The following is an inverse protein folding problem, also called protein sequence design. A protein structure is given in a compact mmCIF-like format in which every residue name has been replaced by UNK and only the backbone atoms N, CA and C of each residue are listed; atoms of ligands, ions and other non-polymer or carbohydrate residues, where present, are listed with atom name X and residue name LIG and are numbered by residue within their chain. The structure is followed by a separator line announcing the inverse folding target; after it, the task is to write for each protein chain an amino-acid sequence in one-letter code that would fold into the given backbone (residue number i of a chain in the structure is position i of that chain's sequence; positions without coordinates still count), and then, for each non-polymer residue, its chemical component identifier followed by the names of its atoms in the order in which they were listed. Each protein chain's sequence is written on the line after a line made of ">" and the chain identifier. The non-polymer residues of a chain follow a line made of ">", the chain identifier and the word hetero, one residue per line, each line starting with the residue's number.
data_IF_634254548333
#
_entry.id   IF_634254548333
#
_cell.length_a   1.000
_cell.length_b   1.000
_cell.length_c   1.000
_cell.angle_alpha   90.00
_cell.angle_beta   90.00
_cell.angle_gamma   90.00
#
_symmetry.space_group_name_H-M   'P 1'
#
loop_
_entity.id
_entity.type
_entity.pdbx_description
1 polymer ?
#
# COMPACT_ATOMS: atom_id res chain seq x y z
N UNK A 1 1.97 33.08 -69.45
CA UNK A 1 2.74 33.54 -68.76
C UNK A 1 2.33 34.50 -67.85
N UNK A 2 1.74 34.62 -66.59
CA UNK A 2 2.32 34.00 -65.77
C UNK A 2 1.31 33.90 -64.00
N UNK A 3 1.35 32.73 -63.99
CA UNK A 3 1.68 32.43 -62.44
C UNK A 3 0.58 32.73 -61.40
N UNK A 4 0.16 31.91 -61.17
CA UNK A 4 -0.96 31.49 -60.02
C UNK A 4 -0.58 32.12 -58.52
N UNK A 5 -0.98 32.78 -57.79
CA UNK A 5 -0.10 33.67 -56.51
C UNK A 5 -0.44 32.08 -56.06
N UNK A 6 0.68 32.04 -54.97
CA UNK A 6 1.12 31.03 -53.99
C UNK A 6 0.21 30.70 -52.88
N UNK A 7 -1.35 29.87 -53.01
CA UNK A 7 -2.02 29.29 -51.93
C UNK A 7 -0.66 29.61 -50.56
N UNK A 8 -1.39 30.78 -50.05
CA UNK A 8 -0.65 31.33 -48.48
C UNK A 8 -1.26 30.70 -47.44
N UNK A 9 -0.30 29.10 -47.49
CA UNK A 9 -1.01 28.50 -45.90
C UNK A 9 -0.67 29.49 -45.11
N UNK A 10 -1.55 30.21 -44.45
CA UNK A 10 -2.11 30.63 -43.57
C UNK A 10 -2.01 29.83 -42.15
N UNK A 11 -0.85 29.69 -41.25
CA UNK A 11 -0.66 29.19 -40.12
C UNK A 11 -1.69 29.56 -39.72
N UNK A 12 -2.66 29.29 -39.27
CA UNK A 12 -3.25 29.12 -38.13
C UNK A 12 -3.06 29.13 -36.91
N UNK A 13 -2.48 29.93 -36.26
CA UNK A 13 -2.14 29.72 -34.78
C UNK A 13 -3.61 29.45 -34.10
N UNK A 14 -2.68 27.79 -33.36
CA UNK A 14 -3.72 27.51 -32.30
C UNK A 14 -4.31 28.22 -31.86
N UNK A 15 -5.25 28.53 -31.84
CA UNK A 15 -7.08 28.82 -31.03
C UNK A 15 -6.44 28.84 -29.63
N UNK A 16 -6.86 30.35 -29.28
CA UNK A 16 -6.65 29.89 -27.51
C UNK A 16 -7.95 29.63 -27.20
N UNK A 17 -7.72 28.34 -26.41
CA UNK A 17 -8.81 27.37 -25.81
C UNK A 17 -9.65 28.35 -24.85
N UNK A 18 -11.14 28.61 -25.33
CA UNK A 18 -12.16 28.93 -24.26
C UNK A 18 -11.75 28.37 -23.45
N UNK A 19 -12.07 29.18 -21.79
CA UNK A 19 -12.38 28.14 -20.97
C UNK A 19 -13.87 28.23 -20.51
N UNK A 20 -14.37 26.81 -20.22
CA UNK A 20 -13.83 25.77 -19.16
C UNK A 20 -13.09 24.73 -20.61
N UNK A 21 -11.99 24.70 -20.31
CA UNK A 21 -11.07 23.78 -21.21
C UNK A 21 -11.87 22.03 -20.83
N UNK A 22 -12.58 21.68 -21.32
CA UNK A 22 -12.61 20.37 -20.92
C UNK A 22 -11.48 19.03 -21.29
N UNK A 23 -11.21 18.46 -20.10
CA UNK A 23 -9.79 17.84 -19.47
C UNK A 23 -10.45 16.62 -20.08
N UNK A 24 -9.55 16.19 -20.77
CA UNK A 24 -9.66 14.90 -21.34
C UNK A 24 -9.04 13.93 -20.55
N UNK A 25 -9.81 12.85 -20.32
CA UNK A 25 -9.56 12.10 -19.41
C UNK A 25 -8.72 10.96 -20.56
N UNK A 26 -7.80 10.04 -19.57
CA UNK A 26 -7.05 8.59 -20.70
C UNK A 26 -7.78 7.67 -20.23
N UNK A 27 -8.84 7.61 -19.14
CA UNK A 27 -9.63 6.76 -19.33
C UNK A 27 -11.43 6.84 -18.30
N UNK A 28 -12.13 5.85 -19.08
CA UNK A 28 -13.34 6.35 -18.90
C UNK A 28 -13.53 6.71 -17.25
N UNK A 29 -14.82 7.36 -16.68
CA UNK A 29 -14.67 7.66 -15.39
C UNK A 29 -15.99 6.56 -15.04
N UNK A 30 -15.11 5.44 -14.88
CA UNK A 30 -16.20 4.20 -14.06
C UNK A 30 -15.13 3.81 -13.46
N UNK A 31 -15.82 3.07 -12.20
CA UNK A 31 -15.34 2.12 -11.22
C UNK A 31 -15.09 1.19 -11.69
N UNK A 32 -13.34 0.21 -11.76
CA UNK A 32 -13.54 -1.21 -12.36
C UNK A 32 -13.71 -2.10 -11.42
N UNK A 33 -13.79 -3.44 -11.79
CA UNK A 33 -13.91 -4.14 -10.90
C UNK A 33 -13.13 -4.50 -9.83
N UNK A 34 -12.00 -3.86 -9.79
CA UNK A 34 -10.75 -4.73 -8.53
C UNK A 34 -10.11 -3.53 -8.44
N UNK A 35 -9.24 -3.82 -7.37
CA UNK A 35 -8.24 -2.58 -6.88
C UNK A 35 -6.78 -3.61 -7.22
N UNK A 36 -5.62 -2.73 -7.31
CA UNK A 36 -4.87 -3.19 -8.00
C UNK A 36 -3.95 -3.57 -6.26
N UNK A 37 -3.49 -4.66 -6.79
CA UNK A 37 -2.27 -4.99 -5.51
C UNK A 37 -1.00 -4.50 -5.61
N UNK A 38 -1.21 -3.20 -5.42
CA UNK A 38 0.06 -2.64 -4.71
C UNK A 38 0.00 -2.21 -3.57
N UNK A 39 0.35 -3.11 -2.83
CA UNK A 39 1.01 -3.14 -1.11
C UNK A 39 2.65 -2.52 -1.53
N UNK A 40 2.35 -1.62 -0.42
CA UNK A 40 4.04 -1.05 0.19
C UNK A 40 4.17 -2.28 1.25
N UNK A 41 5.83 -2.71 0.65
CA UNK A 41 6.17 -3.64 2.00
C UNK A 41 6.74 -2.22 3.34
N UNK A 42 5.74 -2.39 4.35
CA UNK A 42 6.52 -1.59 5.38
C UNK A 42 7.30 -2.07 5.97
N UNK A 43 8.49 -1.78 6.64
CA UNK A 43 9.01 -2.42 7.03
C UNK A 43 8.91 -2.98 8.39
N UNK A 44 8.04 -3.59 9.04
CA UNK A 44 7.24 -3.77 10.54
C UNK A 44 8.78 -4.06 11.43
N UNK A 45 8.84 -3.27 12.39
CA UNK A 45 10.06 -3.05 13.19
C UNK A 45 9.17 -3.48 14.60
N UNK A 46 9.47 -4.58 15.35
CA UNK A 46 8.64 -4.89 16.12
C UNK A 46 9.70 -4.79 17.30
N UNK A 47 8.70 -5.15 18.79
CA UNK A 47 9.26 -5.10 20.45
C UNK A 47 10.60 -4.43 20.33
N UNK A 48 10.24 -3.14 20.09
CA UNK A 48 10.92 -2.07 20.32
C UNK A 48 11.43 -1.86 21.91
N UNK A 49 10.23 -2.35 22.67
CA UNK A 49 10.42 -1.82 23.70
C UNK A 49 11.48 -3.21 25.06
N UNK A 50 10.56 -3.72 24.46
CA UNK A 50 11.19 -5.31 25.06
C UNK A 50 13.09 -5.30 24.73
N UNK A 51 12.98 -4.84 23.61
CA UNK A 51 14.88 -4.75 23.25
C UNK A 51 15.60 -3.40 24.17
N UNK A 52 14.74 -2.42 24.30
CA UNK A 52 15.46 -1.28 25.09
C UNK A 52 15.48 -1.72 26.38
N UNK A 53 14.23 -2.64 27.22
CA UNK A 53 14.41 -2.93 28.33
C UNK A 53 15.94 -3.99 28.66
N UNK A 54 15.79 -4.90 27.46
CA UNK A 54 17.07 -5.82 27.59
C UNK A 54 18.47 -5.08 27.46
N UNK A 55 18.58 -4.40 26.19
CA UNK A 55 19.52 -3.50 26.04
C UNK A 55 20.10 -2.88 27.75
N UNK A 56 19.02 -2.19 28.17
CA UNK A 56 19.69 -1.54 29.57
C UNK A 56 20.27 -2.39 30.54
N UNK A 57 19.44 -3.78 30.83
CA UNK A 57 20.07 -4.55 31.65
C UNK A 57 21.52 -5.07 31.08
N UNK A 58 21.42 -5.54 29.84
CA UNK A 58 23.00 -5.50 29.22
C UNK A 58 24.24 -4.71 29.31
N UNK A 59 23.75 -3.24 29.12
CA UNK A 59 24.66 -2.08 30.01
C UNK A 59 25.15 -2.20 30.99
N UNK A 60 24.30 -2.44 32.03
CA UNK A 60 24.66 -2.53 33.25
C UNK A 60 25.35 -3.44 33.99
N UNK A 61 25.19 -4.50 33.08
CA UNK A 61 25.71 -5.91 33.39
C UNK A 61 27.28 -6.61 32.34
N UNK A 62 27.79 -5.60 32.31
CA UNK A 62 28.60 -5.62 30.87
C UNK A 62 28.31 -6.83 29.84
N UNK A 63 27.34 -7.23 29.62
CA UNK A 63 26.88 -7.80 28.78
C UNK A 63 26.65 -9.04 28.91
N UNK A 64 26.60 -9.63 30.09
CA UNK A 64 26.43 -10.90 30.62
C UNK A 64 24.79 -11.27 30.71
N UNK A 65 24.56 -11.85 29.19
CA UNK A 65 23.77 -12.76 28.98
C UNK A 65 22.66 -13.30 30.77
N UNK A 66 23.38 -14.03 30.99
CA UNK A 66 22.94 -14.89 32.30
C UNK A 66 21.92 -13.86 33.51
N UNK A 67 22.40 -12.85 33.66
CA UNK A 67 22.34 -11.93 34.36
C UNK A 67 20.89 -11.04 34.19
N UNK A 68 20.57 -11.27 33.09
CA UNK A 68 19.51 -10.39 32.05
C UNK A 68 18.62 -11.75 31.42
N UNK A 69 18.52 -12.68 32.17
CA UNK A 69 17.67 -13.79 32.03
C UNK A 69 16.25 -13.16 31.65
N UNK A 70 15.57 -12.68 32.53
CA UNK A 70 13.98 -12.02 32.76
C UNK A 70 14.01 -11.80 31.31
N UNK A 71 14.51 -10.05 30.89
CA UNK A 71 14.52 -9.44 29.91
C UNK A 71 15.06 -9.56 28.71
N UNK A 72 15.75 -10.85 28.51
CA UNK A 72 16.39 -11.67 27.48
C UNK A 72 14.78 -12.43 27.23
N UNK A 73 14.23 -13.24 28.11
CA UNK A 73 13.05 -14.21 28.14
C UNK A 73 12.17 -13.31 27.46
N UNK A 74 11.46 -12.13 27.90
CA UNK A 74 10.32 -11.25 27.68
C UNK A 74 10.69 -11.07 26.38
N UNK A 75 11.57 -10.51 26.19
CA UNK A 75 11.95 -10.56 24.43
C UNK A 75 11.55 -11.22 23.57
N UNK A 76 11.71 -12.48 24.00
CA UNK A 76 11.59 -13.87 22.54
C UNK A 76 10.41 -14.07 23.27
N UNK A 77 9.41 -14.01 24.28
CA UNK A 77 7.99 -14.03 24.00
C UNK A 77 7.56 -13.10 23.15
N UNK A 78 7.67 -11.77 23.34
CA UNK A 78 7.56 -10.59 22.37
C UNK A 78 7.72 -10.95 20.76
N UNK A 79 8.88 -11.48 20.58
CA UNK A 79 9.08 -12.17 19.19
C UNK A 79 8.44 -12.68 18.54
N UNK A 80 8.35 -14.02 19.46
CA UNK A 80 7.57 -15.46 18.91
C UNK A 80 6.20 -14.95 18.49
N UNK A 81 5.77 -14.13 19.26
CA UNK A 81 4.09 -13.89 19.61
C UNK A 81 3.95 -13.04 18.32
N UNK A 82 5.10 -11.96 17.85
CA UNK A 82 4.96 -11.18 16.62
C UNK A 82 4.87 -12.33 15.21
N UNK A 83 5.68 -13.21 15.23
CA UNK A 83 6.20 -14.24 14.52
C UNK A 83 4.99 -14.87 13.51
N UNK A 84 3.85 -15.19 14.76
CA UNK A 84 2.81 -16.14 14.71
C UNK A 84 1.46 -15.10 14.47
N UNK A 85 1.28 -13.82 14.72
CA UNK A 85 0.25 -13.30 14.25
C UNK A 85 0.36 -12.64 12.53
N UNK A 86 2.23 -12.28 12.45
CA UNK A 86 2.66 -12.21 11.43
C UNK A 86 2.45 -13.45 10.27
N UNK A 87 2.71 -14.47 10.72
CA UNK A 87 2.36 -15.44 9.97
C UNK A 87 0.50 -15.35 9.48
N UNK A 88 -0.07 -15.71 10.38
CA UNK A 88 -1.28 -15.73 10.17
C UNK A 88 -2.09 -14.48 9.78
N UNK A 89 -1.08 -13.66 10.09
CA UNK A 89 -1.94 -12.46 8.90
C UNK A 89 -1.84 -12.33 7.55
N UNK A 90 -0.38 -12.85 7.04
CA UNK A 90 -0.16 -13.24 5.87
C UNK A 90 -0.84 -14.33 5.13
N UNK A 91 -1.33 -15.72 5.71
CA UNK A 91 -2.53 -16.59 5.81
C UNK A 91 -3.41 -15.98 5.28
N UNK A 92 -4.29 -15.42 6.22
CA UNK A 92 -5.70 -14.38 5.98
C UNK A 92 -5.77 -13.57 4.87
N UNK A 93 -4.57 -12.90 4.61
CA UNK A 93 -4.26 -12.26 3.39
C UNK A 93 -4.39 -12.81 2.43
N UNK A 94 -3.57 -14.26 2.09
CA UNK A 94 -3.32 -15.21 1.01
C UNK A 94 -4.86 -15.77 1.03
N UNK A 95 -5.31 -15.93 2.06
CA UNK A 95 -7.00 -16.79 1.30
C UNK A 95 -8.22 -15.55 1.52
N UNK A 96 -8.11 -14.36 1.50
CA UNK A 96 -8.70 -13.43 1.38
C UNK A 96 -9.92 -13.13 1.57
N UNK A 97 -9.73 -14.03 3.34
CA UNK A 97 -10.81 -14.21 3.87
C UNK A 97 -11.34 -13.14 4.81
N UNK A 98 -12.99 -13.22 4.16
CA UNK A 98 -13.84 -11.87 4.40
C UNK A 98 -14.36 -11.95 6.49
N UNK A 99 -13.91 -11.17 6.71
CA UNK A 99 -14.17 -11.27 8.33
C UNK A 99 -15.15 -9.98 8.37
N UNK A 100 -16.90 -9.96 8.82
CA UNK A 100 -17.77 -9.17 8.90
C UNK A 100 -17.37 -8.25 10.13
N UNK A 101 -17.95 -6.44 9.44
CA UNK A 101 -17.56 -5.88 10.06
C UNK A 101 -16.33 -5.06 10.18
N UNK A 102 -15.33 -5.86 9.43
CA UNK A 102 -14.13 -5.26 9.19
C UNK A 102 -13.48 -4.03 8.20
N UNK A 103 -13.49 -2.99 8.87
CA UNK A 103 -13.09 -1.82 8.07
C UNK A 103 -12.14 -1.33 7.21
N UNK A 104 -11.17 -2.31 7.75
CA UNK A 104 -9.61 -2.20 7.14
C UNK A 104 -9.44 -3.52 6.19
N UNK A 105 -10.01 -3.55 5.40
CA UNK A 105 -9.92 -4.90 4.43
C UNK A 105 -8.41 -4.31 3.54
N UNK A 106 -7.68 -5.96 3.15
CA UNK A 106 -6.60 -5.79 2.37
C UNK A 106 -7.03 -6.12 0.77
N UNK A 107 -6.00 -5.35 -0.40
CA UNK A 107 -6.83 -5.27 -1.72
C UNK A 107 -7.30 -6.69 -2.33
N UNK A 108 -6.85 -7.71 -1.56
CA UNK A 108 -7.03 -9.10 -1.69
C UNK A 108 -8.50 -9.13 -1.71
N UNK A 109 -8.93 -9.02 -0.13
CA UNK A 109 -9.99 -9.34 0.16
C UNK A 109 -10.77 -8.59 -0.42
N UNK A 110 -10.63 -7.18 -0.36
CA UNK A 110 -11.77 -6.04 -1.61
C UNK A 110 -12.05 -6.34 -3.07
N UNK A 111 -11.02 -7.07 -3.54
CA UNK A 111 -11.14 -7.81 -4.81
C UNK A 111 -12.15 -9.07 -4.60
N UNK A 112 -12.31 -10.02 -3.90
CA UNK A 112 -13.29 -10.75 -3.34
C UNK A 112 -14.10 -10.24 -3.01
N UNK A 113 -14.68 -9.27 -2.64
CA UNK A 113 -15.88 -8.56 -2.32
C UNK A 113 -16.21 -8.34 -3.89
N UNK A 114 -15.65 -7.23 -4.53
CA UNK A 114 -16.14 -6.51 -5.70
C UNK A 114 -16.75 -7.46 -6.75
N UNK A 115 -15.67 -8.66 -6.71
CA UNK A 115 -16.08 -9.93 -7.95
C UNK A 115 -17.82 -10.55 -7.59
N UNK A 116 -18.04 -10.23 -5.99
CA UNK A 116 -19.56 -10.56 -5.78
C UNK A 116 -20.41 -9.58 -5.99
N UNK A 117 -20.28 -8.52 -6.00
CA UNK A 117 -21.15 -7.39 -6.07
C UNK A 117 -19.91 -6.34 -7.42
N UNK A 118 -20.28 -7.03 -8.43
CA UNK A 118 -20.00 -5.97 -9.56
C UNK A 118 -20.50 -4.77 -9.95
N UNK A 119 -19.90 -3.66 -10.19
CA UNK A 119 -20.58 -2.85 -10.59
C UNK A 119 -21.37 -2.73 -11.72
N UNK A 120 -22.48 -2.73 -11.78
CA UNK A 120 -23.92 -2.49 -13.06
C UNK A 120 -23.41 -1.69 -13.55
N UNK A 121 -22.48 -1.86 -14.95
CA UNK A 121 -22.45 0.10 -15.92
C UNK A 121 -23.92 0.24 -16.20
#
# INVERSE_FOLDING_TARGET
>A
MRLFPPLAFIKRSRAVPQEPVPYKYSVPLKLKQGVSNKGGKISEVCCIHEMSVMFSCLKDNEFQQQLCHKEVESFQKCYTSFLTDKNQRSEREMKGLLTPGEKRMTSKQLNVLLKKYPNLE
#
